data_IF_494109385303
#
_entry.id   IF_494109385303
#
_cell.length_a   1.000
_cell.length_b   1.000
_cell.length_c   1.000
_cell.angle_alpha   90.00
_cell.angle_beta   90.00
_cell.angle_gamma   90.00
#
_symmetry.space_group_name_H-M   'P 1'
#
loop_
_entity.id
_entity.type
_entity.pdbx_description
1 polymer ?
#
# COMPACT_ATOMS: atom_id res chain seq x y z
N UNK A 1 6.71 6.49 -14.37
CA UNK A 1 5.75 6.69 -13.92
C UNK A 1 6.48 6.49 -12.29
N UNK A 2 5.87 7.72 -11.72
CA UNK A 2 5.89 7.48 -10.44
C UNK A 2 5.15 6.99 -9.88
N UNK A 3 5.18 5.98 -8.48
CA UNK A 3 4.14 5.39 -7.83
C UNK A 3 2.96 6.25 -7.33
N UNK A 4 2.96 7.13 -7.24
CA UNK A 4 1.88 8.54 -6.84
C UNK A 4 0.66 8.70 -8.62
N UNK A 5 1.28 8.18 -9.29
CA UNK A 5 0.48 8.46 -10.55
C UNK A 5 -0.04 6.70 -10.45
N UNK A 6 0.44 5.97 -10.24
CA UNK A 6 -0.35 4.52 -10.28
C UNK A 6 -0.81 3.99 -9.06
N UNK A 7 -1.53 5.26 -8.02
CA UNK A 7 -2.09 4.93 -6.98
C UNK A 7 -3.32 3.95 -7.79
N UNK A 8 -4.03 4.72 -8.25
CA UNK A 8 -5.61 4.45 -8.63
C UNK A 8 -5.70 3.08 -8.97
N UNK A 9 -4.58 2.72 -9.77
CA UNK A 9 -4.37 1.45 -10.38
C UNK A 9 -4.35 0.23 -9.41
N UNK A 10 -3.18 0.54 -8.21
CA UNK A 10 -2.84 -0.40 -6.95
C UNK A 10 -4.35 -0.56 -6.01
N UNK A 11 -5.33 0.71 -6.34
CA UNK A 11 -6.35 0.52 -5.04
C UNK A 11 -7.04 -0.35 -6.15
N UNK A 12 -7.48 -0.34 -7.60
CA UNK A 12 -8.62 -1.18 -8.28
C UNK A 12 -7.84 -2.43 -7.67
N UNK A 13 -6.47 -2.82 -8.49
CA UNK A 13 -6.05 -4.46 -8.49
C UNK A 13 -6.22 -4.90 -6.63
N UNK A 14 -6.22 -3.94 -6.01
CA UNK A 14 -6.38 -3.89 -4.68
C UNK A 14 -7.65 -4.71 -4.11
N UNK A 15 -8.48 -3.72 -4.80
CA UNK A 15 -10.07 -4.26 -4.78
C UNK A 15 -10.62 -5.63 -5.59
N UNK A 16 -9.62 -5.68 -6.18
CA UNK A 16 -10.25 -7.34 -7.28
C UNK A 16 -9.48 -8.24 -6.53
N UNK A 17 -8.41 -8.33 -5.73
CA UNK A 17 -7.99 -9.20 -4.78
C UNK A 17 -9.08 -9.07 -3.33
N UNK A 18 -9.77 -8.35 -3.44
CA UNK A 18 -10.74 -8.35 -1.79
C UNK A 18 -10.12 -7.47 -0.63
N UNK A 19 -8.74 -6.85 -1.24
CA UNK A 19 -8.09 -5.69 -0.03
C UNK A 19 -8.73 -4.05 -0.41
N UNK A 20 -8.48 -4.00 0.74
CA UNK A 20 -8.62 -2.68 0.81
C UNK A 20 -7.02 -1.71 1.21
N UNK A 21 -6.99 -1.01 0.00
CA UNK A 21 -5.84 0.26 0.29
C UNK A 21 -6.34 1.81 0.37
N UNK A 22 -6.09 1.94 1.90
CA UNK A 22 -5.87 3.42 2.29
C UNK A 22 -4.52 4.16 1.92
N UNK A 23 -4.37 5.53 1.23
CA UNK A 23 -3.34 6.11 1.13
C UNK A 23 -4.04 7.52 1.68
N UNK A 24 -2.74 8.08 2.93
CA UNK A 24 -3.65 9.51 3.58
C UNK A 24 -2.12 10.41 3.70
N UNK A 25 -2.45 11.51 3.97
CA UNK A 25 -1.40 12.24 4.27
C UNK A 25 -1.90 12.58 5.91
N UNK A 26 -1.02 12.35 6.67
CA UNK A 26 -1.04 12.74 8.21
C UNK A 26 -0.26 13.70 8.48
N UNK A 27 -0.43 15.26 8.37
CA UNK A 27 0.58 16.14 9.19
C UNK A 27 0.62 16.50 10.45
N UNK A 28 0.55 15.46 11.18
CA UNK A 28 0.55 15.75 13.03
C UNK A 28 1.90 14.63 13.16
N UNK A 29 2.08 13.47 12.48
CA UNK A 29 2.86 13.25 13.22
C UNK A 29 4.32 13.03 12.62
N UNK A 30 5.19 13.18 13.73
CA UNK A 30 6.72 13.14 13.47
C UNK A 30 7.59 13.39 11.81
N UNK A 31 7.19 13.76 11.53
CA UNK A 31 7.62 14.68 9.97
C UNK A 31 7.81 13.29 9.21
N UNK A 32 6.27 12.56 9.42
CA UNK A 32 6.36 11.74 8.35
C UNK A 32 4.97 11.65 7.73
N UNK A 33 4.77 12.58 6.41
CA UNK A 33 3.08 12.64 6.39
C UNK A 33 2.69 11.93 5.56
N UNK A 34 3.04 10.76 5.07
CA UNK A 34 2.42 9.90 4.41
C UNK A 34 2.43 8.42 4.84
N UNK A 35 1.14 7.78 5.23
CA UNK A 35 0.51 6.43 5.83
C UNK A 35 0.01 5.68 4.84
N UNK A 36 0.02 4.70 4.29
CA UNK A 36 -0.38 3.49 3.67
C UNK A 36 -0.78 2.26 4.35
N UNK A 37 -1.99 2.22 4.08
CA UNK A 37 -2.25 0.50 4.96
C UNK A 37 -3.01 -0.22 3.80
N UNK A 38 -2.84 -1.49 3.42
CA UNK A 38 -3.35 -2.53 3.14
C UNK A 38 -3.66 -3.29 4.12
N UNK A 39 -5.64 -3.75 3.54
CA UNK A 39 -6.03 -4.37 4.84
C UNK A 39 -6.97 -5.56 4.38
N UNK A 40 -7.33 -6.73 4.47
CA UNK A 40 -8.79 -7.35 4.05
C UNK A 40 -7.99 -9.09 4.41
N UNK A 41 -9.07 -10.10 4.10
CA UNK A 41 -9.52 -11.21 4.93
C UNK A 41 -7.68 -12.40 4.28
N UNK A 42 -7.16 -12.08 3.18
CA UNK A 42 -6.84 -12.57 2.29
C UNK A 42 -5.02 -11.98 2.76
N UNK A 43 -5.17 -11.22 3.94
CA UNK A 43 -4.31 -10.83 4.80
C UNK A 43 -3.73 -11.88 6.36
N UNK A 44 -5.03 -12.69 6.44
CA UNK A 44 -5.02 -13.32 7.81
C UNK A 44 -5.80 -12.25 8.98
N UNK A 45 -6.49 -10.82 8.58
CA UNK A 45 -6.34 -9.94 9.69
C UNK A 45 -5.00 -9.07 10.06
N UNK A 46 -3.91 -9.18 9.37
CA UNK A 46 -2.98 -8.36 9.72
C UNK A 46 -3.01 -7.65 8.61
N UNK A 47 -2.84 -6.51 8.85
CA UNK A 47 -3.17 -5.22 8.09
C UNK A 47 -1.40 -4.59 7.89
N UNK A 48 -0.79 -4.30 6.31
CA UNK A 48 0.24 -3.72 6.08
C UNK A 48 0.24 -2.47 6.09
N UNK A 49 1.10 -1.75 6.87
CA UNK A 49 1.24 -0.20 7.33
C UNK A 49 2.20 0.23 6.97
N UNK A 50 2.71 1.30 6.54
CA UNK A 50 3.92 1.44 6.10
C UNK A 50 3.77 3.45 6.20
N UNK A 51 4.81 4.00 7.06
CA UNK A 51 4.83 5.38 7.38
C UNK A 51 5.96 5.88 6.74
N UNK A 52 5.94 7.21 6.31
CA UNK A 52 7.07 7.56 5.78
C UNK A 52 7.02 9.20 5.34
N UNK A 53 8.28 9.76 4.63
CA UNK A 53 8.07 10.91 4.40
C UNK A 53 8.14 11.59 3.18
N UNK A 54 7.65 9.97 2.03
CA UNK A 54 7.34 10.57 1.13
C UNK A 54 6.82 9.51 0.59
N UNK A 55 5.18 9.87 -0.74
CA UNK A 55 4.20 8.44 -0.95
C UNK A 55 5.37 7.61 -1.81
N UNK A 56 5.66 7.59 -2.54
CA UNK A 56 6.84 6.37 -3.39
C UNK A 56 7.99 5.31 -1.85
N UNK A 57 8.12 6.24 -1.01
CA UNK A 57 8.65 5.48 0.27
C UNK A 57 8.01 4.39 0.37
N UNK A 58 6.36 4.68 0.70
CA UNK A 58 5.63 4.34 1.64
C UNK A 58 4.94 3.12 0.27
N UNK A 59 4.69 3.56 -0.59
CA UNK A 59 3.79 2.86 -1.93
C UNK A 59 4.90 1.42 -1.87
N UNK A 60 6.10 1.78 -2.04
CA UNK A 60 7.28 0.75 -2.35
C UNK A 60 7.32 -0.61 -1.65
N UNK A 61 7.22 0.11 -0.30
CA UNK A 61 7.64 -0.44 1.34
C UNK A 61 6.41 -1.61 1.08
N UNK A 62 4.68 -0.69 1.09
CA UNK A 62 4.03 -1.35 1.09
C UNK A 62 3.53 -2.83 0.14
N UNK A 63 3.88 -2.59 -0.94
CA UNK A 63 3.99 -3.32 -2.23
C UNK A 63 4.64 -4.27 -1.98
N UNK A 64 5.94 -4.21 -1.80
CA UNK A 64 6.95 -5.41 -1.49
C UNK A 64 6.22 -6.32 -0.04
N UNK A 65 5.84 -5.47 0.51
CA UNK A 65 5.49 -6.38 2.29
C UNK A 65 3.95 -7.09 1.63
N UNK A 66 3.28 -6.37 0.59
CA UNK A 66 2.48 -7.48 -0.08
C UNK A 66 2.78 -8.56 -0.73
N UNK A 67 3.54 -8.44 -1.93
CA UNK A 67 4.19 -9.54 -2.35
C UNK A 67 4.66 -10.53 -2.14
N UNK A 68 5.44 -10.24 -0.54
CA UNK A 68 5.81 -10.87 0.49
C UNK A 68 4.87 -12.10 1.00
N UNK A 69 3.42 -11.58 1.23
CA UNK A 69 2.18 -12.32 1.35
C UNK A 69 1.65 -12.73 0.67
N UNK A 70 1.50 -12.18 -0.45
CA UNK A 70 0.90 -13.10 -1.53
C UNK A 70 1.65 -13.11 -2.90
N UNK A 71 2.57 -14.07 -3.05
CA UNK A 71 3.30 -13.60 -3.98
C UNK A 71 2.90 -14.19 -5.37
N UNK A 72 1.33 -15.20 -5.31
CA UNK A 72 1.22 -15.43 -6.10
C UNK A 72 -0.07 -14.59 -7.02
N UNK A 73 -0.30 -13.48 -6.57
CA UNK A 73 -1.21 -12.60 -6.74
C UNK A 73 -1.19 -10.72 -7.25
N UNK A 74 0.28 -10.60 -7.53
CA UNK A 74 0.73 -9.37 -7.40
C UNK A 74 1.38 -9.49 -8.96
N UNK A 75 1.03 -9.52 -9.89
CA UNK A 75 1.62 -9.02 -11.03
C UNK A 75 1.69 -7.18 -11.65
N UNK A 76 2.42 -6.58 -9.94
CA UNK A 76 2.38 -5.09 -10.84
C UNK A 76 3.75 -4.69 -11.27
N UNK A 77 3.96 -4.54 -12.85
CA UNK A 77 5.70 -4.24 -13.61
C UNK A 77 5.53 -2.83 -12.64
#
# INVERSE_FOLDING_TARGET
MGWDERVPELLAHLGDLGLVGLVKIDGEREHKPWTVVISGQCLNGAAIRCDGNTLDYCLRHAVAALRERLPDELDLD
#
